data_IF_608359513101
#
_entry.id   IF_608359513101
#
_cell.length_a   1.000
_cell.length_b   1.000
_cell.length_c   1.000
_cell.angle_alpha   90.00
_cell.angle_beta   90.00
_cell.angle_gamma   90.00
#
_symmetry.space_group_name_H-M   'P 1'
#
loop_
_entity.id
_entity.type
_entity.pdbx_description
1 polymer ?
#
# COMPACT_ATOMS: atom_id res chain seq x y z
N UNK A 1 4.05 10.20 -74.61
CA UNK A 1 4.14 8.90 -75.25
C UNK A 1 4.62 9.60 -76.48
N UNK A 2 3.55 9.30 -77.46
CA UNK A 2 3.13 9.16 -79.01
C UNK A 2 4.49 10.83 -79.29
N UNK A 3 4.59 11.71 -78.74
CA UNK A 3 5.38 12.88 -78.83
C UNK A 3 6.76 12.65 -79.12
N UNK A 4 7.02 12.10 -78.21
CA UNK A 4 8.43 11.28 -78.46
C UNK A 4 8.80 10.02 -79.08
N UNK A 5 8.11 9.34 -79.59
CA UNK A 5 8.01 8.57 -80.47
C UNK A 5 8.22 9.12 -81.54
N UNK A 6 7.13 9.93 -82.28
CA UNK A 6 7.21 11.04 -83.48
C UNK A 6 8.77 11.74 -83.76
N UNK A 7 8.73 12.36 -82.42
CA UNK A 7 10.52 12.92 -82.85
C UNK A 7 11.20 12.22 -82.68
N UNK A 8 11.46 11.30 -82.17
CA UNK A 8 12.15 9.77 -81.95
C UNK A 8 12.46 9.00 -83.94
N UNK A 9 11.49 8.67 -84.23
CA UNK A 9 11.41 8.21 -85.26
C UNK A 9 11.65 9.45 -86.29
N UNK A 10 11.28 10.81 -86.71
CA UNK A 10 11.75 11.56 -87.61
C UNK A 10 13.38 12.16 -87.18
N UNK A 11 13.77 12.02 -86.16
CA UNK A 11 15.31 11.89 -86.30
C UNK A 11 16.23 11.20 -86.67
N UNK A 12 15.75 10.00 -86.58
CA UNK A 12 16.25 8.41 -86.53
C UNK A 12 15.95 8.18 -87.87
N UNK A 13 14.83 8.84 -89.02
CA UNK A 13 14.97 8.76 -89.97
C UNK A 13 15.97 9.77 -90.93
N UNK A 14 15.69 10.77 -90.59
CA UNK A 14 16.63 11.78 -90.92
C UNK A 14 18.38 11.64 -90.82
N UNK A 15 19.10 10.69 -89.72
CA UNK A 15 20.03 10.46 -89.35
C UNK A 15 20.83 9.10 -90.43
N UNK A 16 19.47 8.10 -90.50
CA UNK A 16 20.09 6.80 -90.94
C UNK A 16 19.49 6.60 -91.71
N UNK A 17 20.07 5.55 -93.00
CA UNK A 17 19.24 5.14 -94.18
C UNK A 17 18.08 3.88 -93.31
N UNK A 18 16.99 4.06 -93.29
CA UNK A 18 16.25 3.19 -92.79
C UNK A 18 15.64 2.19 -93.53
N UNK A 19 15.56 0.72 -93.63
CA UNK A 19 15.49 -0.53 -94.49
C UNK A 19 13.74 -0.97 -94.42
N UNK A 20 13.36 -0.88 -93.28
CA UNK A 20 12.22 -0.97 -92.61
C UNK A 20 11.61 -0.15 -91.98
N UNK A 21 10.78 0.57 -92.19
CA UNK A 21 9.66 1.68 -91.25
C UNK A 21 9.24 1.10 -90.16
N UNK A 22 8.76 -0.19 -90.38
CA UNK A 22 7.91 -0.67 -89.40
C UNK A 22 8.18 -1.66 -88.45
N UNK A 23 9.66 -1.25 -88.37
CA UNK A 23 10.61 -2.05 -87.58
C UNK A 23 11.24 -1.17 -86.58
N UNK A 24 11.89 -0.09 -86.88
CA UNK A 24 12.34 1.38 -86.61
C UNK A 24 10.96 1.88 -85.62
N UNK A 25 10.02 2.01 -86.04
CA UNK A 25 9.03 2.24 -85.44
C UNK A 25 8.79 1.53 -84.01
N UNK A 26 8.56 -0.25 -84.16
CA UNK A 26 8.71 -1.45 -82.98
C UNK A 26 9.13 -0.76 -82.44
N UNK A 27 10.73 -0.70 -82.76
CA UNK A 27 11.76 -0.46 -81.64
C UNK A 27 11.81 0.98 -80.70
N UNK A 28 11.49 2.08 -81.25
CA UNK A 28 11.63 3.26 -80.85
C UNK A 28 10.17 3.48 -79.67
N UNK A 29 9.33 2.50 -80.30
CA UNK A 29 7.89 2.48 -79.29
C UNK A 29 8.21 1.58 -78.01
N UNK A 30 9.07 0.75 -78.48
CA UNK A 30 9.96 0.13 -77.16
C UNK A 30 10.63 0.56 -76.35
N UNK A 31 12.13 1.33 -77.27
CA UNK A 31 12.64 2.20 -76.30
C UNK A 31 12.08 3.55 -75.38
N UNK A 32 11.01 3.70 -76.04
CA UNK A 32 10.14 4.95 -75.42
C UNK A 32 9.25 4.66 -74.34
N UNK A 33 8.85 3.12 -74.40
CA UNK A 33 7.96 2.82 -73.27
C UNK A 33 8.90 2.26 -72.35
N UNK A 34 10.34 1.68 -72.26
CA UNK A 34 11.63 1.35 -71.37
C UNK A 34 11.80 3.16 -70.63
N UNK A 35 11.81 3.68 -71.43
CA UNK A 35 12.19 5.46 -70.63
C UNK A 35 11.14 5.78 -69.81
N UNK A 36 10.00 5.88 -70.35
CA UNK A 36 8.82 6.07 -69.48
C UNK A 36 8.65 5.11 -68.30
N UNK A 37 9.13 4.02 -68.51
CA UNK A 37 8.63 2.88 -67.38
C UNK A 37 9.62 3.51 -66.62
N UNK A 38 11.03 3.93 -67.42
CA UNK A 38 11.77 3.33 -65.53
C UNK A 38 11.96 4.89 -65.38
N UNK A 39 11.49 6.17 -65.90
CA UNK A 39 11.60 7.44 -64.97
C UNK A 39 10.38 7.06 -63.80
N UNK A 40 8.82 6.59 -64.34
CA UNK A 40 8.05 6.45 -63.68
C UNK A 40 8.56 5.40 -62.37
N UNK A 41 9.40 4.74 -62.77
CA UNK A 41 9.49 3.89 -61.32
C UNK A 41 10.55 4.59 -60.62
N UNK A 42 11.33 5.38 -60.97
CA UNK A 42 12.25 6.44 -60.17
C UNK A 42 11.32 7.15 -59.35
N UNK A 43 10.39 8.07 -60.06
CA UNK A 43 9.29 9.06 -59.33
C UNK A 43 8.48 8.13 -58.20
N UNK A 44 7.98 6.78 -58.20
CA UNK A 44 7.51 5.94 -57.16
C UNK A 44 8.39 6.01 -56.22
N UNK A 45 9.69 5.60 -56.58
CA UNK A 45 10.95 5.34 -55.31
C UNK A 45 11.25 6.53 -54.77
N UNK A 46 10.84 7.70 -55.14
CA UNK A 46 11.52 9.13 -54.51
C UNK A 46 10.16 9.50 -53.59
N UNK A 47 9.02 9.02 -54.01
CA UNK A 47 7.73 9.27 -53.38
C UNK A 47 7.67 8.31 -52.10
N UNK A 48 7.75 7.20 -52.19
CA UNK A 48 8.00 5.84 -51.26
C UNK A 48 8.56 6.38 -50.58
N UNK A 49 10.05 6.73 -50.42
CA UNK A 49 11.40 7.07 -49.49
C UNK A 49 10.69 8.52 -49.13
N UNK A 50 10.41 9.32 -50.02
CA UNK A 50 9.79 10.44 -48.64
C UNK A 50 8.95 10.07 -47.75
N UNK A 51 7.57 9.26 -48.30
CA UNK A 51 6.85 8.95 -47.30
C UNK A 51 7.34 8.25 -45.99
N UNK A 52 8.07 7.27 -46.37
CA UNK A 52 9.07 6.51 -45.37
C UNK A 52 9.39 7.44 -44.46
N UNK A 53 10.72 8.30 -44.51
CA UNK A 53 10.53 9.64 -43.88
C UNK A 53 9.94 10.35 -43.02
N UNK A 54 8.73 10.86 -43.64
CA UNK A 54 7.73 11.34 -43.01
C UNK A 54 7.29 10.42 -42.04
N UNK A 55 7.03 9.04 -42.12
CA UNK A 55 6.56 8.25 -41.14
C UNK A 55 7.07 7.71 -40.48
N UNK A 56 8.64 7.88 -40.37
CA UNK A 56 9.84 7.75 -39.38
C UNK A 56 10.05 8.81 -38.38
N UNK A 57 9.08 10.30 -38.75
CA UNK A 57 9.60 11.09 -38.06
C UNK A 57 8.19 11.12 -37.59
N UNK A 58 6.72 11.21 -37.68
CA UNK A 58 5.86 11.22 -37.06
C UNK A 58 5.52 10.18 -35.89
N UNK A 59 6.23 8.51 -36.44
CA UNK A 59 6.44 7.44 -35.26
C UNK A 59 7.50 7.97 -34.35
N UNK A 60 8.79 8.55 -34.06
CA UNK A 60 9.68 8.73 -33.49
C UNK A 60 9.06 10.38 -32.17
N UNK A 61 8.33 11.05 -32.78
CA UNK A 61 7.43 11.77 -32.51
C UNK A 61 6.37 11.48 -31.04
N UNK A 62 5.51 10.63 -31.80
CA UNK A 62 4.65 9.64 -31.35
C UNK A 62 5.78 8.77 -30.54
N UNK A 63 6.45 8.21 -30.25
CA UNK A 63 7.23 7.70 -28.86
C UNK A 63 7.64 8.62 -27.71
N UNK A 64 8.33 9.74 -28.37
CA UNK A 64 8.76 10.75 -27.82
C UNK A 64 7.26 11.17 -26.58
N UNK A 65 6.22 11.25 -27.11
CA UNK A 65 5.03 11.70 -26.54
C UNK A 65 4.80 10.73 -25.52
N UNK A 66 4.74 9.19 -25.72
CA UNK A 66 4.46 8.04 -25.37
C UNK A 66 5.38 8.14 -24.13
N UNK A 67 7.07 8.43 -24.08
CA UNK A 67 7.85 8.67 -22.95
C UNK A 67 7.47 10.08 -22.13
N UNK A 68 7.00 10.65 -22.36
CA UNK A 68 7.02 11.96 -21.87
C UNK A 68 5.41 11.39 -20.71
N UNK A 69 4.57 11.16 -21.58
CA UNK A 69 3.19 10.32 -20.60
C UNK A 69 3.62 9.13 -19.41
N UNK A 70 4.74 8.29 -20.15
CA UNK A 70 5.30 7.42 -19.08
C UNK A 70 5.76 7.90 -18.27
N UNK A 71 6.38 8.91 -17.99
CA UNK A 71 7.72 9.95 -17.03
C UNK A 71 6.59 10.80 -16.04
N UNK A 72 5.27 11.33 -16.84
CA UNK A 72 4.49 11.87 -15.54
C UNK A 72 3.32 10.88 -15.09
N UNK A 73 3.17 9.45 -15.51
CA UNK A 73 2.37 8.24 -14.99
C UNK A 73 3.61 8.07 -13.96
N UNK A 74 4.57 8.18 -13.70
CA UNK A 74 5.82 7.64 -12.96
C UNK A 74 5.81 8.73 -11.50
N UNK A 75 6.00 9.90 -11.84
CA UNK A 75 6.10 10.54 -11.24
C UNK A 75 4.46 11.21 -10.44
N UNK A 76 3.73 10.94 -10.59
CA UNK A 76 2.06 11.05 -9.82
C UNK A 76 2.47 9.29 -9.21
N UNK A 77 2.96 8.01 -9.67
CA UNK A 77 2.28 7.33 -9.21
C UNK A 77 2.94 7.75 -7.63
N UNK A 78 4.54 7.58 -7.81
CA UNK A 78 5.65 8.26 -7.02
C UNK A 78 5.02 9.08 -5.40
N UNK A 79 4.45 10.39 -6.03
CA UNK A 79 3.46 11.14 -4.95
C UNK A 79 2.57 10.27 -4.44
N UNK A 80 1.52 9.59 -5.34
CA UNK A 80 0.93 9.10 -4.57
C UNK A 80 1.50 7.55 -3.68
N UNK A 81 2.17 7.19 -3.55
CA UNK A 81 2.87 5.87 -3.28
C UNK A 81 3.45 6.96 -1.81
N UNK A 82 4.01 8.34 -1.65
CA UNK A 82 4.27 8.92 -0.90
C UNK A 82 3.60 9.82 0.42
N UNK A 83 2.64 10.22 -0.37
CA UNK A 83 1.61 10.93 0.32
C UNK A 83 0.48 9.20 0.70
N UNK A 84 0.45 8.35 0.05
CA UNK A 84 -0.03 7.31 0.99
C UNK A 84 0.50 6.52 2.11
N UNK A 85 1.86 6.62 2.31
CA UNK A 85 3.17 5.65 2.95
C UNK A 85 2.89 7.08 4.00
N UNK A 86 3.21 8.16 3.97
CA UNK A 86 3.15 9.48 4.94
C UNK A 86 1.53 9.18 5.83
N UNK A 87 0.72 8.86 4.85
CA UNK A 87 -0.70 9.05 5.54
C UNK A 87 -0.66 7.74 6.63
N UNK A 88 0.02 6.59 6.12
CA UNK A 88 -0.07 5.10 6.92
C UNK A 88 0.68 5.45 7.87
N UNK A 89 1.87 6.12 8.06
CA UNK A 89 2.77 6.17 9.38
C UNK A 89 2.25 7.34 10.19
N UNK A 90 0.97 8.56 9.58
CA UNK A 90 0.58 9.08 10.72
C UNK A 90 -0.68 8.69 11.74
N UNK A 91 -1.36 7.46 10.91
CA UNK A 91 -2.36 6.62 11.55
C UNK A 91 -1.24 5.70 12.52
N UNK A 92 -0.42 5.16 12.40
CA UNK A 92 0.58 4.46 13.25
C UNK A 92 0.68 5.20 14.21
N UNK A 93 1.34 6.35 14.18
CA UNK A 93 1.59 7.08 15.29
C UNK A 93 0.43 7.45 16.09
N UNK A 94 -0.72 7.71 15.53
CA UNK A 94 -1.83 7.92 16.11
C UNK A 94 -2.00 6.51 17.49
N UNK A 95 -2.20 5.43 16.53
CA UNK A 95 -2.12 4.20 17.46
C UNK A 95 -1.37 3.92 18.68
N UNK A 96 0.32 4.30 18.66
CA UNK A 96 1.00 3.98 19.54
C UNK A 96 0.45 5.41 20.30
N UNK A 97 0.43 6.51 20.32
CA UNK A 97 0.00 7.16 21.34
C UNK A 97 -1.67 6.85 22.23
N UNK A 98 -2.41 6.05 21.47
CA UNK A 98 -3.82 5.34 21.83
C UNK A 98 -3.18 4.48 22.62
N UNK A 99 -2.39 3.31 22.11
CA UNK A 99 -1.27 2.28 23.32
C UNK A 99 -1.07 2.98 24.36
N UNK A 100 -0.23 3.96 24.49
CA UNK A 100 0.27 4.67 25.77
C UNK A 100 -0.64 5.50 26.38
N UNK A 101 -1.48 5.86 25.93
CA UNK A 101 -2.78 6.28 26.88
C UNK A 101 -3.20 5.01 27.75
N UNK A 102 -3.92 3.55 27.06
CA UNK A 102 -4.24 2.39 27.36
C UNK A 102 -3.26 1.99 28.94
N UNK A 103 -1.75 2.48 28.56
CA UNK A 103 -0.95 1.92 29.14
C UNK A 103 -1.37 2.63 30.89
N UNK A 104 -0.88 4.15 30.30
CA UNK A 104 -1.26 4.60 31.65
C UNK A 104 -2.71 4.53 32.55
N UNK A 105 -3.70 4.23 31.59
CA UNK A 105 -5.13 4.07 32.62
C UNK A 105 -5.16 2.52 33.62
N UNK A 106 -4.22 1.30 32.49
CA UNK A 106 -3.90 0.50 33.16
C UNK A 106 -2.82 0.23 34.24
N UNK A 107 -2.08 1.36 34.74
CA UNK A 107 -1.24 1.85 35.63
C UNK A 107 -1.82 2.20 36.72
N UNK A 108 -2.73 3.50 36.25
CA UNK A 108 -3.25 4.23 37.35
C UNK A 108 -4.79 3.35 38.25
N UNK A 109 -5.03 2.23 37.48
CA UNK A 109 -6.04 1.01 37.60
C UNK A 109 -5.73 0.37 38.80
N UNK A 110 -4.26 -0.22 38.62
CA UNK A 110 -3.36 -1.00 38.91
C UNK A 110 -2.76 -0.48 40.77
N UNK A 111 -2.88 1.02 40.63
CA UNK A 111 -2.22 1.43 41.55
C UNK A 111 -3.71 1.40 42.50
N UNK A 112 -4.89 2.19 41.62
CA UNK A 112 -5.96 2.23 42.95
C UNK A 112 -6.67 1.05 43.23
N UNK A 113 -6.06 -0.45 42.72
CA UNK A 113 -6.70 -1.62 43.08
C UNK A 113 -5.77 -1.83 44.58
N UNK A 114 -4.53 -1.58 44.16
CA UNK A 114 -3.39 -1.96 45.47
C UNK A 114 -3.58 -0.85 46.54
N UNK A 115 -4.49 0.58 46.06
CA UNK A 115 -4.42 1.28 47.78
C UNK A 115 -5.99 0.66 47.92
N UNK A 116 -6.49 -0.14 47.44
CA UNK A 116 -8.02 -0.70 48.12
C UNK A 116 -7.91 -2.56 48.85
N UNK A 117 -6.92 -2.66 48.40
CA UNK A 117 -6.27 -3.81 49.08
C UNK A 117 -5.84 -3.43 50.11
N UNK A 118 -5.07 -2.12 50.28
CA UNK A 118 -4.33 -1.97 51.25
C UNK A 118 -5.37 -1.42 52.64
N UNK A 119 -6.12 -1.14 52.29
CA UNK A 119 -7.39 -0.63 53.08
C UNK A 119 -8.13 -1.72 54.02
N UNK A 120 -8.36 -2.71 53.09
CA UNK A 120 -9.20 -4.18 52.61
C UNK A 120 -8.49 -5.10 54.21
N UNK A 121 -7.12 -5.22 54.17
CA UNK A 121 -6.17 -5.24 54.88
C UNK A 121 -5.92 -4.77 56.31
N UNK A 122 -6.16 -3.47 56.39
CA UNK A 122 -5.80 -2.85 57.31
C UNK A 122 -7.25 -3.04 57.96
N UNK A 123 -8.10 -2.60 57.49
CA UNK A 123 -10.16 -3.07 58.15
C UNK A 123 -9.98 -4.70 58.63
N UNK A 124 -8.98 -5.87 57.86
CA UNK A 124 -9.28 -7.00 58.12
C UNK A 124 -8.31 -7.11 60.04
N UNK A 125 -6.86 -6.53 59.86
CA UNK A 125 -6.34 -6.13 61.05
C UNK A 125 -7.05 -5.62 61.94
N UNK A 126 -7.83 -4.61 61.95
CA UNK A 126 -8.71 -4.01 62.40
C UNK A 126 -9.58 -5.14 63.59
N UNK A 127 -10.24 -5.57 62.30
CA UNK A 127 -11.02 -6.84 62.72
C UNK A 127 -10.36 -7.73 63.64
N UNK A 128 -9.31 -8.58 63.16
CA UNK A 128 -8.78 -9.10 64.00
C UNK A 128 -8.36 -8.78 65.54
N UNK A 129 -8.09 -7.75 65.30
CA UNK A 129 -7.15 -7.14 66.94
C UNK A 129 -8.87 -7.32 68.09
N UNK A 130 -9.81 -6.43 67.35
CA UNK A 130 -11.07 -6.53 67.98
C UNK A 130 -11.88 -7.79 68.30
N UNK A 131 -11.49 -9.17 67.53
CA UNK A 131 -11.82 -10.45 68.18
C UNK A 131 -10.81 -10.54 69.25
N UNK A 132 -9.84 -10.76 68.95
CA UNK A 132 -8.73 -10.87 69.89
C UNK A 132 -9.05 -10.42 71.40
N UNK A 133 -9.70 -9.28 71.54
CA UNK A 133 -9.64 -8.65 72.78
C UNK A 133 -11.45 -9.10 73.04
N UNK A 134 -12.04 -9.50 73.05
CA UNK A 134 -13.11 -10.06 73.04
C UNK A 134 -13.15 -11.22 73.68
N UNK A 135 -12.07 -11.94 72.75
CA UNK A 135 -11.47 -13.36 73.27
C UNK A 135 -10.96 -13.75 74.58
N UNK A 136 -10.58 -12.69 74.59
CA UNK A 136 -9.69 -12.28 76.15
C UNK A 136 -10.70 -11.79 77.12
N UNK A 137 -11.58 -10.83 77.11
CA UNK A 137 -12.88 -10.72 77.61
C UNK A 137 -13.73 -11.90 78.07
N UNK A 138 -13.69 -12.72 76.83
CA UNK A 138 -14.81 -13.96 77.23
C UNK A 138 -13.81 -14.48 78.20
N UNK A 139 -12.83 -15.32 77.90
CA UNK A 139 -12.04 -16.15 78.65
C UNK A 139 -11.72 -15.77 80.51
N UNK A 140 -11.65 -14.16 80.45
CA UNK A 140 -11.74 -13.66 81.42
C UNK A 140 -12.99 -13.98 82.49
N UNK A 141 -14.47 -13.48 81.95
CA UNK A 141 -15.49 -14.13 82.37
C UNK A 141 -15.79 -15.51 82.47
N UNK A 142 -15.78 -16.16 81.59
CA UNK A 142 -15.41 -17.93 81.60
C UNK A 142 -14.89 -18.25 82.80
N UNK A 143 -13.55 -17.76 83.06
CA UNK A 143 -12.67 -18.15 84.51
C UNK A 143 -13.64 -17.92 85.44
N UNK A 144 -13.99 -16.52 85.57
CA UNK A 144 -15.07 -16.03 86.74
C UNK A 144 -16.31 -16.68 86.87
N UNK A 145 -17.23 -17.14 86.09
CA UNK A 145 -17.92 -17.68 85.95
C UNK A 145 -17.35 -19.72 86.57
N UNK A 146 -16.60 -19.69 86.00
CA UNK A 146 -15.87 -21.17 86.54
C UNK A 146 -15.87 -21.29 87.94
N UNK A 147 -14.85 -20.47 88.64
CA UNK A 147 -14.46 -20.19 89.83
C UNK A 147 -15.80 -19.88 90.93
N UNK A 148 -16.75 -19.33 90.41
CA UNK A 148 -17.84 -18.92 91.31
C UNK A 148 -19.28 -19.90 91.01
N UNK A 149 -19.13 -20.79 90.18
CA UNK A 149 -19.73 -22.69 89.98
C UNK A 149 -18.82 -23.27 90.98
N UNK A 150 -17.50 -23.19 91.38
CA UNK A 150 -16.88 -24.16 92.19
C UNK A 150 -16.66 -23.50 93.48
N UNK A 151 -17.41 -22.33 94.15
CA UNK A 151 -17.80 -22.04 95.24
C UNK A 151 -18.75 -22.41 96.01
N UNK A 152 -20.15 -22.38 94.41
CA UNK A 152 -21.61 -22.80 94.99
C UNK A 152 -21.13 -24.39 95.46
N UNK A 153 -21.20 -25.10 94.22
CA UNK A 153 -20.60 -26.25 94.56
C UNK A 153 -19.90 -26.53 96.25
N UNK A 154 -18.76 -26.47 96.53
CA UNK A 154 -18.09 -26.42 97.79
C UNK A 154 -18.74 -25.97 98.68
N UNK A 155 -19.78 -25.21 98.82
CA UNK A 155 -20.82 -24.62 99.63
C UNK A 155 -22.02 -25.84 100.20
N UNK A 156 -22.33 -26.17 98.79
CA UNK A 156 -23.43 -27.14 98.94
C UNK A 156 -23.18 -28.13 100.04
N UNK A 157 -21.85 -28.72 99.46
CA UNK A 157 -20.95 -29.70 100.32
C UNK A 157 -21.43 -29.39 101.75
N UNK A 158 -20.26 -28.41 102.20
CA UNK A 158 -20.46 -28.39 103.20
C UNK A 158 -21.44 -28.04 103.69
N UNK A 159 -22.46 -27.40 103.58
CA UNK A 159 -23.94 -27.04 104.01
C UNK A 159 -24.60 -28.81 104.69
N UNK A 160 -24.53 -29.28 103.44
CA UNK A 160 -24.86 -31.39 103.58
C UNK A 160 -24.19 -31.49 104.47
N UNK A 161 -22.68 -31.69 105.33
CA UNK A 161 -22.06 -32.02 105.98
C UNK A 161 -22.21 -31.73 107.47
N UNK A 162 -22.91 -30.34 107.47
CA UNK A 162 -23.24 -29.73 109.01
C UNK A 162 -24.20 -29.99 109.46
N UNK A 163 -25.66 -30.57 108.55
CA UNK A 163 -26.98 -30.85 108.99
C UNK A 163 -26.59 -32.52 109.08
#
# INVERSE_FOLDING_TARGET
>A
MDAMVEVLEEELEGAFEVKDRKSLHRYVLLLTENIVRKESYQAQQLEIKSDIKILTEIQKQGFEQVDKRFEDMFKYMDKRFEDMTNSINKRFEQVDKRFEQVDKRFEDMFRYMDKRFEQVDKRFEDMNNRFTDMSKKFTMSSTILNIGIGLIILMTIIFEFIK
#
